data_IF_269389591573
#
_entry.id   IF_269389591573
#
_cell.length_a   1.000
_cell.length_b   1.000
_cell.length_c   1.000
_cell.angle_alpha   90.00
_cell.angle_beta   90.00
_cell.angle_gamma   90.00
#
_symmetry.space_group_name_H-M   'P 1'
#
loop_
_entity.id
_entity.type
_entity.pdbx_description
1 polymer ?
#
# COMPACT_ATOMS: atom_id res chain seq x y z
N UNK A 1 -8.22 19.76 -21.32
CA UNK A 1 -6.84 19.39 -21.25
C UNK A 1 -6.38 18.73 -20.59
N UNK A 2 -5.37 17.73 -20.10
CA UNK A 2 -4.86 16.91 -19.70
C UNK A 2 -3.64 17.69 -18.60
N UNK A 3 -3.99 17.35 -17.41
CA UNK A 3 -2.58 17.88 -16.40
C UNK A 3 -1.52 17.31 -17.05
N UNK A 4 -0.86 18.76 -16.86
CA UNK A 4 0.94 18.42 -17.55
C UNK A 4 1.46 17.94 -16.04
N UNK A 5 2.29 16.41 -16.55
CA UNK A 5 3.19 16.10 -15.08
C UNK A 5 4.08 16.88 -14.25
N UNK A 6 3.90 17.93 -15.02
CA UNK A 6 5.52 18.70 -14.77
C UNK A 6 4.73 19.80 -13.43
N UNK A 7 3.02 19.85 -13.53
CA UNK A 7 2.49 20.51 -12.48
C UNK A 7 2.17 20.32 -11.49
N UNK A 8 1.64 18.92 -11.52
CA UNK A 8 1.76 17.64 -10.23
C UNK A 8 3.21 17.69 -9.31
N UNK A 9 4.04 17.63 -10.42
CA UNK A 9 5.61 17.52 -9.39
C UNK A 9 5.75 18.88 -8.63
N UNK A 10 5.75 19.95 -9.70
CA UNK A 10 6.70 21.31 -8.80
C UNK A 10 5.61 21.83 -7.99
N UNK A 11 4.18 21.33 -8.05
CA UNK A 11 3.08 21.75 -6.54
C UNK A 11 3.35 20.51 -5.52
N UNK A 12 3.70 19.09 -5.72
CA UNK A 12 4.28 18.83 -4.63
C UNK A 12 5.53 19.42 -4.68
N UNK A 13 6.62 19.64 -5.10
CA UNK A 13 7.89 20.22 -4.48
C UNK A 13 7.94 21.44 -3.98
N UNK A 14 6.83 22.24 -4.32
CA UNK A 14 6.60 23.46 -3.89
C UNK A 14 5.96 23.41 -2.30
N UNK A 15 5.04 22.58 -2.15
CA UNK A 15 3.61 21.87 -0.49
C UNK A 15 5.30 21.50 0.55
N UNK A 16 5.86 20.63 -0.06
CA UNK A 16 7.15 19.65 0.44
C UNK A 16 8.08 20.51 1.19
N UNK A 17 8.84 21.35 0.49
CA UNK A 17 9.11 22.67 0.36
C UNK A 17 9.09 23.64 1.84
N UNK A 18 7.93 24.09 1.18
CA UNK A 18 6.71 24.89 2.14
C UNK A 18 7.23 24.44 3.36
N UNK A 19 6.79 23.10 4.01
CA UNK A 19 6.74 22.15 5.06
C UNK A 19 8.17 21.77 5.63
N UNK A 20 9.06 22.22 5.23
CA UNK A 20 10.23 22.30 5.50
C UNK A 20 10.82 20.39 5.70
N UNK A 21 10.07 19.97 4.45
CA UNK A 21 10.41 18.14 4.50
C UNK A 21 11.65 17.93 3.21
N UNK A 22 12.35 17.13 3.73
CA UNK A 22 13.23 16.50 2.85
C UNK A 22 12.80 14.66 2.43
N UNK A 23 11.98 14.59 1.17
CA UNK A 23 11.75 13.55 0.70
C UNK A 23 12.87 12.93 -0.08
N UNK A 24 12.64 11.55 0.10
CA UNK A 24 13.32 10.76 -0.94
C UNK A 24 12.23 10.59 -2.29
N UNK A 25 12.63 10.86 -3.26
CA UNK A 25 11.97 10.78 -4.29
C UNK A 25 12.83 10.13 -5.42
N UNK A 26 11.43 9.16 -6.25
CA UNK A 26 11.48 8.00 -6.68
C UNK A 26 10.62 8.28 -8.00
N UNK A 27 10.69 8.64 -9.32
CA UNK A 27 9.66 9.06 -10.49
C UNK A 27 10.05 7.40 -11.27
N UNK A 28 8.74 7.33 -11.56
CA UNK A 28 8.59 5.70 -12.89
C UNK A 28 7.83 6.55 -14.10
N UNK A 29 8.25 6.06 -15.15
CA UNK A 29 7.24 6.34 -16.38
C UNK A 29 7.09 5.64 -17.15
N UNK A 30 5.86 4.96 -17.52
CA UNK A 30 5.28 4.15 -17.81
C UNK A 30 4.21 4.60 -19.84
N UNK A 31 4.69 3.65 -20.47
CA UNK A 31 3.80 4.33 -22.05
C UNK A 31 5.17 5.33 -22.39
N UNK A 32 5.94 5.46 -22.60
CA UNK A 32 7.10 6.14 -23.01
C UNK A 32 6.54 7.33 -22.84
N UNK A 33 6.16 7.35 -21.22
CA UNK A 33 6.30 8.94 -20.80
C UNK A 33 4.54 9.60 -21.13
N UNK A 34 3.77 8.54 -21.51
CA UNK A 34 2.16 9.69 -21.36
C UNK A 34 1.61 8.97 -20.17
N UNK A 35 1.92 8.53 -19.37
CA UNK A 35 1.99 8.22 -17.71
C UNK A 35 2.94 8.10 -16.73
N UNK A 36 2.82 8.51 -15.48
CA UNK A 36 3.79 9.00 -14.62
C UNK A 36 3.14 8.30 -13.11
N UNK A 37 4.23 8.15 -12.24
CA UNK A 37 4.30 7.79 -10.75
C UNK A 37 5.31 8.15 -10.53
N UNK A 38 5.15 9.34 -9.23
CA UNK A 38 6.42 9.95 -8.43
C UNK A 38 5.95 9.61 -6.76
N UNK A 39 7.17 9.03 -6.62
CA UNK A 39 7.00 8.07 -5.23
C UNK A 39 7.90 9.44 -4.02
N UNK A 40 7.62 9.80 -2.69
CA UNK A 40 7.81 10.84 -2.18
C UNK A 40 7.88 9.94 -0.27
N UNK A 41 9.04 9.23 -0.01
CA UNK A 41 9.35 8.80 0.93
C UNK A 41 9.72 10.01 2.15
N UNK A 42 9.00 9.87 3.13
CA UNK A 42 9.69 11.17 4.37
C UNK A 42 10.11 10.21 5.27
N UNK A 43 11.52 10.00 5.18
CA UNK A 43 12.55 8.85 6.32
C UNK A 43 12.20 9.76 7.46
N UNK A 44 12.40 10.94 7.32
CA UNK A 44 13.02 12.00 8.64
C UNK A 44 11.18 11.66 9.65
N UNK A 45 10.11 11.02 9.31
CA UNK A 45 9.11 10.79 9.76
C UNK A 45 8.83 9.49 9.59
N UNK A 46 9.90 8.60 9.64
CA UNK A 46 10.20 6.97 9.65
C UNK A 46 10.45 6.93 11.40
N UNK A 47 10.24 5.41 11.74
CA UNK A 47 10.94 4.96 12.81
C UNK A 47 11.10 3.89 12.77
N UNK A 48 12.00 3.09 13.51
CA UNK A 48 12.19 1.53 13.39
C UNK A 48 11.30 0.65 14.47
N UNK A 49 10.81 0.08 13.87
CA UNK A 49 9.52 -0.90 15.05
C UNK A 49 10.13 -2.47 15.06
N UNK A 50 10.03 -2.78 16.41
CA UNK A 50 10.55 -4.47 16.81
C UNK A 50 9.17 -5.43 16.06
N UNK A 51 9.62 -6.31 15.92
CA UNK A 51 8.41 -7.47 14.88
C UNK A 51 8.08 -8.35 15.78
N UNK A 52 7.13 -7.86 16.67
CA UNK A 52 6.90 -8.50 17.58
C UNK A 52 7.56 -9.14 18.56
N UNK A 53 7.00 -9.58 19.79
CA UNK A 53 8.32 -10.42 21.08
C UNK A 53 9.15 -11.17 20.86
N UNK A 54 8.88 -12.06 20.02
CA UNK A 54 10.33 -12.64 19.44
C UNK A 54 10.96 -12.59 18.56
N UNK A 55 10.58 -11.20 17.74
CA UNK A 55 11.46 -10.76 16.47
C UNK A 55 12.58 -10.31 16.74
N UNK A 56 13.59 -11.00 16.04
CA UNK A 56 15.22 -10.67 16.06
C UNK A 56 15.34 -9.76 15.44
N UNK A 57 14.37 -8.57 14.57
CA UNK A 57 15.05 -7.68 13.49
C UNK A 57 13.85 -6.61 13.71
N UNK A 58 14.84 -5.22 13.47
CA UNK A 58 13.88 -4.06 13.53
C UNK A 58 13.17 -4.23 11.52
N UNK A 59 11.90 -3.43 11.75
CA UNK A 59 11.61 -2.97 10.09
C UNK A 59 11.64 -1.51 10.59
N UNK A 60 12.20 -0.58 9.46
CA UNK A 60 11.90 0.82 9.58
C UNK A 60 10.25 1.15 8.74
N UNK A 61 9.75 1.68 9.37
CA UNK A 61 8.58 2.43 8.82
C UNK A 61 8.75 3.85 8.60
N UNK A 62 7.95 4.48 7.39
CA UNK A 62 7.62 5.85 7.24
C UNK A 62 6.74 5.90 6.37
N UNK A 63 5.88 7.37 6.61
CA UNK A 63 5.06 7.89 5.40
C UNK A 63 5.87 8.02 3.93
N UNK A 64 4.70 7.59 3.20
CA UNK A 64 5.01 7.81 1.56
C UNK A 64 3.73 8.38 1.15
N UNK A 65 4.25 9.17 -0.28
CA UNK A 65 3.01 9.88 -0.96
C UNK A 65 3.36 9.24 -2.15
N UNK A 66 2.51 8.71 -3.44
CA UNK A 66 2.58 8.79 -4.65
C UNK A 66 1.87 9.15 -5.06
N UNK A 67 2.83 9.76 -6.40
CA UNK A 67 1.38 11.10 -7.02
C UNK A 67 1.72 10.10 -8.36
N UNK A 68 -0.13 10.04 -9.11
CA UNK A 68 0.13 9.17 -10.65
C UNK A 68 -0.88 10.10 -11.20
N UNK A 69 -0.47 10.50 -12.32
CA UNK A 69 -1.15 10.99 -13.43
C UNK A 69 -0.39 10.17 -15.15
N UNK A 70 -1.78 10.45 -16.08
CA UNK A 70 -1.67 10.15 -17.10
C UNK A 70 -1.36 11.50 -18.11
N UNK A 71 -1.09 11.47 -19.14
CA UNK A 71 -1.49 12.70 -20.65
C UNK A 71 -2.63 12.16 -21.22
N UNK A 72 -2.48 11.03 -21.59
CA UNK A 72 -3.52 10.35 -22.53
C UNK A 72 -4.57 10.02 -21.54
N UNK A 73 -4.82 10.47 -20.42
CA UNK A 73 -6.24 10.40 -19.75
C UNK A 73 -6.53 9.07 -19.25
N UNK A 74 -6.09 8.40 -19.51
CA UNK A 74 -6.28 6.66 -18.75
C UNK A 74 -6.38 6.60 -17.57
N UNK A 75 -5.42 7.91 -16.67
CA UNK A 75 -5.25 7.44 -15.33
C UNK A 75 -5.96 9.11 -14.83
N UNK A 76 -6.87 9.08 -13.91
CA UNK A 76 -7.02 10.18 -13.24
C UNK A 76 -6.07 10.92 -12.14
N UNK A 77 -5.07 12.25 -12.25
CA UNK A 77 -4.39 12.91 -11.54
C UNK A 77 -4.87 12.21 -10.30
N UNK A 78 -4.07 11.70 -9.03
CA UNK A 78 -3.80 11.50 -7.69
C UNK A 78 -3.05 11.30 -7.06
N UNK A 79 -3.33 11.81 -5.74
CA UNK A 79 -2.56 11.69 -4.44
C UNK A 79 -2.60 10.11 -3.48
N UNK A 80 -2.05 8.73 -3.10
CA UNK A 80 -2.27 8.04 -2.62
C UNK A 80 -0.79 8.22 -1.69
N UNK A 81 -1.50 8.31 -0.41
CA UNK A 81 -0.83 7.77 0.66
C UNK A 81 -0.53 6.11 1.40
N UNK A 82 0.74 6.05 1.89
CA UNK A 82 1.12 4.85 2.42
C UNK A 82 2.01 4.90 3.03
N UNK A 83 3.00 3.51 4.40
CA UNK A 83 3.26 3.07 4.74
C UNK A 83 4.50 2.48 4.03
N UNK A 84 5.43 3.12 4.36
CA UNK A 84 6.64 2.04 3.47
C UNK A 84 7.61 1.25 4.79
N UNK A 85 7.35 -0.08 4.63
CA UNK A 85 7.68 -0.93 5.10
C UNK A 85 8.68 -1.48 4.32
N UNK A 86 10.06 -1.53 5.20
CA UNK A 86 11.39 -1.46 4.56
C UNK A 86 11.86 -2.78 4.19
N UNK A 87 11.33 -3.98 5.02
CA UNK A 87 11.61 -5.26 4.69
C UNK A 87 10.83 -5.73 3.57
N UNK A 88 9.60 -5.31 3.29
CA UNK A 88 9.07 -5.44 1.79
C UNK A 88 9.05 -5.16 0.87
N UNK A 89 10.24 -3.93 1.44
CA UNK A 89 10.09 -2.83 0.26
C UNK A 89 8.41 -2.02 -0.29
N UNK A 90 7.83 -2.36 0.12
CA UNK A 90 6.50 -2.30 -0.21
C UNK A 90 5.35 -1.00 0.34
N UNK A 91 3.94 -0.62 -0.09
CA UNK A 91 3.51 0.88 0.46
C UNK A 91 2.36 -0.13 1.53
N UNK A 92 2.13 0.15 2.30
CA UNK A 92 0.91 -0.54 2.99
C UNK A 92 0.00 0.93 3.12
N UNK A 93 -1.62 0.52 1.86
CA UNK A 93 -2.33 1.42 2.05
C UNK A 93 -3.59 1.74 2.98
N UNK A 94 -4.20 2.16 3.48
CA UNK A 94 -5.30 2.12 4.71
C UNK A 94 -6.72 2.83 3.76
N UNK A 95 -8.05 2.73 3.87
CA UNK A 95 -8.75 2.99 2.94
C UNK A 95 -8.82 4.69 3.27
N UNK A 96 -8.73 4.78 4.25
CA UNK A 96 -8.76 6.62 4.71
C UNK A 96 -7.18 7.25 4.32
N UNK A 97 -6.23 6.74 3.87
CA UNK A 97 -5.00 7.54 2.66
C UNK A 97 -5.10 7.19 1.59
N UNK A 98 -5.71 6.26 0.85
CA UNK A 98 -5.75 5.36 -0.37
C UNK A 98 -6.49 6.14 -1.19
N UNK A 99 -6.02 7.17 -2.40
CA UNK A 99 -6.65 8.22 -2.96
C UNK A 99 -7.25 9.25 -2.07
N UNK A 100 -6.59 9.81 -1.23
CA UNK A 100 -6.83 10.79 -0.45
C UNK A 100 -7.70 12.25 -1.34
N UNK A 101 -6.41 12.31 -2.63
CA UNK A 101 -6.64 13.31 -3.25
C UNK A 101 -6.88 12.93 -5.02
N UNK A 102 -8.02 13.07 -5.45
CA UNK A 102 -8.46 12.85 -6.91
C UNK A 102 -8.95 13.94 -7.89
N UNK A 103 -7.96 14.46 -8.56
CA UNK A 103 -8.40 15.71 -9.61
C UNK A 103 -8.60 14.88 -11.10
N UNK A 104 -10.02 15.25 -11.47
CA UNK A 104 -10.65 15.15 -13.42
C UNK A 104 -9.60 16.21 -14.16
N UNK A 105 -9.10 15.65 -15.09
CA UNK A 105 -8.66 16.74 -15.99
C UNK A 105 -9.67 17.53 -16.53
N UNK A 106 -10.09 18.68 -15.55
CA UNK A 106 -10.80 19.90 -16.33
C UNK A 106 -9.81 21.10 -16.05
N UNK A 107 -10.35 21.87 -16.81
CA UNK A 107 -9.68 23.03 -16.98
C UNK A 107 -9.17 24.36 -15.43
N UNK A 108 -9.97 23.51 -14.29
CA UNK A 108 -9.47 24.66 -13.01
C UNK A 108 -8.57 23.67 -12.26
N UNK A 109 -7.10 24.00 -12.37
CA UNK A 109 -6.34 22.66 -12.08
C UNK A 109 -5.49 23.91 -10.65
N UNK A 110 -6.00 25.11 -10.71
CA UNK A 110 -5.22 26.10 -9.70
C UNK A 110 -5.15 25.57 -8.46
N UNK A 111 -6.62 24.95 -7.98
CA UNK A 111 -6.46 25.05 -6.19
C UNK A 111 -5.59 23.77 -5.79
N UNK A 112 -4.98 23.12 -6.32
CA UNK A 112 -4.28 21.59 -6.20
C UNK A 112 -3.54 21.81 -5.08
N UNK A 113 -2.64 22.92 -4.91
CA UNK A 113 -1.19 22.86 -4.49
C UNK A 113 -1.93 23.78 -2.58
N UNK A 114 -3.43 24.12 -2.72
CA UNK A 114 -3.63 24.50 -1.78
C UNK A 114 -4.57 24.21 -1.32
N UNK A 115 -5.29 22.58 -1.33
CA UNK A 115 -6.24 21.72 -0.55
C UNK A 115 -4.92 20.76 -0.35
N UNK A 116 -4.20 20.36 -1.01
CA UNK A 116 -3.13 19.20 -0.45
C UNK A 116 -2.40 19.77 0.66
N UNK A 117 -1.99 21.42 0.51
CA UNK A 117 -1.19 21.85 1.78
C UNK A 117 -1.98 21.77 2.57
N UNK A 118 -3.39 22.16 3.03
CA UNK A 118 -4.46 22.02 4.35
C UNK A 118 -4.57 20.86 4.78
N UNK A 119 -4.60 19.73 3.53
CA UNK A 119 -4.60 18.32 4.40
C UNK A 119 -3.28 17.46 4.67
N UNK A 120 -2.04 18.13 4.45
CA UNK A 120 -0.70 17.01 4.35
C UNK A 120 -0.47 17.04 5.83
N UNK A 121 -0.52 18.18 7.03
CA UNK A 121 -0.71 17.85 8.45
C UNK A 121 -1.46 16.64 8.63
N UNK A 122 -2.62 16.87 8.46
CA UNK A 122 -3.78 15.60 8.69
C UNK A 122 -3.47 14.49 7.91
N UNK A 123 -2.64 14.41 7.23
CA UNK A 123 -2.52 13.33 6.37
C UNK A 123 -1.19 12.37 7.59
N UNK A 124 -0.02 13.30 7.14
CA UNK A 124 0.75 12.46 8.26
C UNK A 124 0.29 12.09 9.36
N UNK A 125 -0.39 12.99 9.79
CA UNK A 125 -0.99 12.38 11.72
C UNK A 125 -1.84 10.75 11.37
N UNK A 126 -2.32 10.68 10.20
CA UNK A 126 -3.63 9.55 10.21
C UNK A 126 -2.35 7.96 9.62
N UNK A 127 -1.01 8.77 8.49
CA UNK A 127 -0.29 7.47 8.54
C UNK A 127 0.85 7.25 9.74
N UNK A 128 0.81 8.00 10.90
CA UNK A 128 1.44 7.65 12.28
C UNK A 128 0.24 7.04 13.07
N UNK A 129 -0.80 7.34 13.12
CA UNK A 129 -1.96 6.13 13.07
C UNK A 129 -1.80 4.71 12.53
N UNK A 130 -1.42 4.46 11.52
CA UNK A 130 -1.32 3.35 10.89
C UNK A 130 -0.19 2.74 10.79
N UNK A 131 0.93 3.25 11.16
CA UNK A 131 2.18 2.90 11.95
C UNK A 131 2.01 2.58 13.58
N UNK A 132 1.28 3.26 14.19
CA UNK A 132 0.53 2.70 15.20
C UNK A 132 0.15 1.01 14.91
N UNK A 133 -0.51 1.03 14.33
CA UNK A 133 -1.64 -0.16 13.97
C UNK A 133 -0.76 -1.40 13.72
N UNK A 134 0.19 -1.04 13.19
CA UNK A 134 1.47 -1.87 12.17
C UNK A 134 2.04 -2.40 13.33
N UNK A 135 2.23 -1.95 14.21
CA UNK A 135 3.34 -1.76 15.64
C UNK A 135 2.37 -3.13 16.59
N UNK A 136 1.19 -2.78 16.73
CA UNK A 136 0.12 -3.60 17.89
C UNK A 136 0.30 -4.81 16.78
N UNK A 137 -0.14 -5.12 15.61
CA UNK A 137 -0.28 -6.28 14.72
C UNK A 137 0.58 -7.29 14.74
N UNK A 138 1.73 -6.70 15.01
CA UNK A 138 3.03 -7.30 14.96
C UNK A 138 3.00 -8.17 16.63
N UNK A 139 2.43 -7.85 17.61
CA UNK A 139 2.18 -8.78 18.95
C UNK A 139 0.84 -9.52 18.91
N UNK A 140 0.40 -9.69 17.58
CA UNK A 140 -1.10 -10.79 17.34
C UNK A 140 -0.20 -11.56 16.52
N UNK A 141 -0.53 -12.96 17.43
CA UNK A 141 -0.17 -13.90 16.62
C UNK A 141 -1.23 -14.64 16.26
N UNK A 142 -1.36 -15.19 14.56
CA UNK A 142 -2.31 -15.82 13.73
C UNK A 142 -2.06 -17.11 14.12
N UNK A 143 -3.07 -18.07 14.00
CA UNK A 143 -3.12 -19.68 13.70
C UNK A 143 -3.59 -19.46 12.32
N UNK A 144 -3.69 -20.92 11.66
CA UNK A 144 -3.81 -21.46 10.48
C UNK A 144 -5.34 -21.53 9.89
N UNK A 145 -6.25 -21.08 10.42
CA UNK A 145 -7.28 -21.25 11.06
C UNK A 145 -7.83 -19.57 10.33
N UNK A 146 -7.63 -18.43 11.12
CA UNK A 146 -7.63 -16.96 11.14
C UNK A 146 -6.92 -16.97 9.92
N UNK A 147 -5.65 -17.07 9.58
CA UNK A 147 -5.37 -17.02 8.58
C UNK A 147 -5.73 -17.28 7.21
N UNK A 148 -6.64 -18.28 7.00
CA UNK A 148 -7.23 -19.06 5.90
C UNK A 148 -8.74 -17.90 5.71
N UNK A 149 -8.86 -17.75 7.12
CA UNK A 149 -10.22 -16.91 7.25
C UNK A 149 -10.47 -15.49 6.85
N UNK A 150 -9.34 -14.94 7.24
CA UNK A 150 -8.89 -13.35 6.66
C UNK A 150 -8.88 -13.19 4.97
N UNK A 151 -8.01 -14.28 4.78
CA UNK A 151 -7.39 -14.33 3.51
C UNK A 151 -8.73 -14.37 2.26
N UNK A 152 -9.58 -15.11 2.93
CA UNK A 152 -10.61 -15.56 2.05
C UNK A 152 -11.36 -14.14 1.75
N UNK A 153 -11.64 -13.34 3.10
CA UNK A 153 -12.79 -12.35 2.48
C UNK A 153 -11.81 -10.74 1.39
N UNK A 154 -10.97 -11.46 1.00
CA UNK A 154 -10.41 -10.50 -0.13
C UNK A 154 -10.50 -10.70 -1.14
N UNK A 155 -11.21 -10.28 -2.09
CA UNK A 155 -11.98 -10.48 -3.42
C UNK A 155 -11.26 -10.75 -4.71
N UNK A 156 -11.18 -12.32 -5.14
CA UNK A 156 -10.67 -12.92 -6.06
C UNK A 156 -9.49 -13.91 -5.42
N UNK A 157 -9.30 -14.38 -4.06
CA UNK A 157 -8.77 -15.09 -3.01
C UNK A 157 -10.19 -16.08 -2.94
N UNK A 158 -9.66 -17.56 -2.50
CA UNK A 158 -10.02 -18.65 -1.97
C UNK A 158 -9.52 -19.53 -1.81
N UNK A 159 -9.58 -20.38 -0.65
CA UNK A 159 -9.07 -21.64 -0.46
C UNK A 159 -10.19 -22.56 -0.59
N UNK A 160 -11.27 -22.41 -0.89
CA UNK A 160 -12.52 -23.61 -0.91
C UNK A 160 -13.23 -24.19 -1.32
N UNK A 161 -12.86 -24.05 -2.89
CA UNK A 161 -13.77 -24.70 -4.42
C UNK A 161 -12.80 -24.59 -5.25
N UNK A 162 -12.34 -26.05 -5.69
CA UNK A 162 -11.67 -26.44 -6.78
C UNK A 162 -12.01 -26.53 -8.08
N UNK A 163 -13.37 -26.51 -8.20
CA UNK A 163 -14.42 -27.23 -9.51
C UNK A 163 -14.73 -26.10 -10.65
N UNK A 164 -14.70 -24.90 -10.46
CA UNK A 164 -14.79 -24.02 -11.12
C UNK A 164 -13.47 -23.43 -12.10
N UNK A 165 -13.66 -22.69 -13.09
CA UNK A 165 -11.88 -22.31 -13.41
C UNK A 165 -11.95 -20.86 -13.31
N UNK A 166 -13.10 -20.02 -12.57
CA UNK A 166 -12.27 -18.95 -11.74
C UNK A 166 -12.26 -19.02 -10.71
N UNK A 167 -12.25 -19.83 -10.10
CA UNK A 167 -11.58 -20.10 -9.01
C UNK A 167 -10.50 -21.24 -8.90
N UNK A 168 -10.04 -21.59 -10.14
CA UNK A 168 -8.69 -21.82 -9.82
C UNK A 168 -7.46 -21.09 -9.77
N UNK A 169 -7.82 -19.81 -10.49
CA UNK A 169 -7.00 -18.69 -10.78
C UNK A 169 -7.12 -18.27 -9.03
N UNK A 170 -8.41 -17.73 -8.49
CA UNK A 170 -8.23 -17.48 -7.15
C UNK A 170 -7.76 -18.51 -5.96
N UNK A 171 -7.66 -19.67 -6.06
CA UNK A 171 -7.31 -20.41 -5.49
C UNK A 171 -5.49 -19.98 -5.63
N UNK A 172 -5.25 -20.37 -6.51
CA UNK A 172 -3.81 -20.11 -7.21
C UNK A 172 -3.50 -18.46 -6.58
N UNK A 173 -3.86 -17.62 -6.35
CA UNK A 173 -3.55 -16.40 -5.71
C UNK A 173 -3.44 -16.85 -4.28
N UNK A 174 -4.56 -16.88 -3.94
CA UNK A 174 -4.50 -17.79 -2.55
C UNK A 174 -3.11 -18.61 -1.79
N UNK A 175 -2.90 -19.60 -2.47
CA UNK A 175 -1.15 -20.35 -1.99
C UNK A 175 -0.01 -19.14 -2.20
N UNK A 176 -0.08 -18.29 -3.71
CA UNK A 176 0.92 -17.59 -3.86
C UNK A 176 0.84 -16.72 -2.49
N UNK A 177 0.17 -16.21 -1.84
CA UNK A 177 0.19 -15.19 -0.85
C UNK A 177 0.40 -15.95 0.31
N UNK A 178 -0.02 -17.45 0.56
CA UNK A 178 0.47 -18.06 1.78
C UNK A 178 1.40 -18.26 1.34
N UNK A 179 2.20 -18.47 0.36
CA UNK A 179 3.42 -19.22 0.23
C UNK A 179 4.47 -17.60 0.90
N UNK A 180 3.68 -16.27 0.61
CA UNK A 180 4.59 -15.22 1.31
C UNK A 180 5.00 -14.88 2.07
N UNK A 181 3.68 -15.32 2.82
CA UNK A 181 3.81 -15.53 4.72
C UNK A 181 4.67 -16.16 5.16
N UNK A 182 5.04 -16.93 4.58
CA UNK A 182 6.09 -17.59 5.16
C UNK A 182 7.54 -17.20 4.76
N UNK A 183 7.66 -16.37 3.48
CA UNK A 183 8.87 -15.43 3.25
C UNK A 183 8.99 -14.56 4.47
N UNK A 184 7.74 -13.58 4.76
CA UNK A 184 7.98 -12.24 5.81
C UNK A 184 8.15 -12.65 6.61
N UNK A 185 7.80 -13.90 7.29
CA UNK A 185 8.34 -14.53 8.93
C UNK A 185 9.35 -15.13 8.82
N UNK A 186 10.35 -15.37 7.94
CA UNK A 186 11.82 -15.63 7.55
C UNK A 186 12.56 -14.04 7.46
N UNK A 187 11.94 -13.53 6.75
CA UNK A 187 12.80 -12.48 6.61
C UNK A 187 12.70 -11.30 7.86
N UNK A 188 11.74 -11.05 8.49
CA UNK A 188 11.55 -10.58 9.76
C UNK A 188 12.26 -11.43 11.10
N UNK A 189 12.60 -13.01 10.84
CA UNK A 189 13.06 -13.06 12.19
C UNK A 189 12.55 -14.03 13.00
N UNK A 190 11.35 -14.20 13.15
CA UNK A 190 9.79 -14.67 13.63
C UNK A 190 10.06 -15.97 13.56
N UNK A 191 9.22 -16.43 14.70
CA UNK A 191 9.25 -18.00 15.30
C UNK A 191 7.69 -18.33 14.53
N UNK A 192 6.63 -17.78 14.59
CA UNK A 192 5.71 -17.90 14.42
C UNK A 192 4.93 -16.92 13.62
N UNK A 193 3.45 -16.80 12.66
CA UNK A 193 3.14 -15.87 12.01
C UNK A 193 2.21 -15.34 12.63
N UNK A 194 2.54 -13.48 12.88
CA UNK A 194 1.58 -12.27 13.04
C UNK A 194 0.86 -11.79 11.98
N UNK A 195 0.05 -11.24 12.81
CA UNK A 195 -1.06 -10.12 12.06
C UNK A 195 -0.11 -9.38 10.72
N UNK A 196 0.67 -8.83 11.35
CA UNK A 196 1.56 -8.06 10.84
C UNK A 196 2.08 -8.62 9.18
N UNK A 197 2.99 -10.08 9.47
CA UNK A 197 3.28 -10.88 8.28
C UNK A 197 2.24 -11.32 7.59
N UNK A 198 0.76 -11.51 7.48
CA UNK A 198 0.14 -11.38 6.71
C UNK A 198 -0.84 -10.51 5.93
N UNK A 199 -0.69 -9.22 6.33
CA UNK A 199 -0.50 -8.28 6.05
C UNK A 199 0.07 -7.68 4.98
N UNK A 200 1.16 -7.60 5.32
CA UNK A 200 2.81 -7.61 4.43
C UNK A 200 2.78 -8.37 3.15
N UNK A 201 2.77 -10.00 3.35
CA UNK A 201 2.38 -10.94 2.69
C UNK A 201 1.17 -9.74 1.15
N UNK A 202 0.17 -10.13 1.87
CA UNK A 202 -0.79 -9.74 1.10
C UNK A 202 -0.73 -7.96 -0.03
N UNK A 203 -0.17 -6.98 1.09
CA UNK A 203 0.79 -5.56 0.09
C UNK A 203 1.49 -6.12 -0.86
N UNK A 204 2.35 -6.85 -0.29
CA UNK A 204 3.50 -6.97 -1.56
C UNK A 204 2.82 -7.77 -2.28
N UNK A 205 1.67 -8.48 -2.55
CA UNK A 205 1.07 -9.53 -3.65
C UNK A 205 0.30 -8.26 -4.77
N UNK A 206 0.02 -7.16 -3.57
CA UNK A 206 -0.93 -6.26 -4.81
C UNK A 206 -0.09 -5.09 -4.81
N UNK A 207 0.97 -4.54 -4.52
CA UNK A 207 2.07 -3.73 -5.18
C UNK A 207 3.23 -4.56 -6.44
N UNK A 208 3.78 -5.61 -5.62
CA UNK A 208 5.04 -5.80 -6.25
C UNK A 208 4.44 -6.97 -7.71
N UNK A 209 5.00 -6.49 -8.67
CA UNK A 209 4.34 -7.54 -9.71
C UNK A 209 5.11 -8.20 -9.77
N UNK A 210 4.53 -9.43 -10.02
CA UNK A 210 5.71 -10.60 -10.75
C UNK A 210 5.51 -10.69 -12.15
N UNK A 211 5.51 -9.46 -13.00
CA UNK A 211 5.18 -9.46 -14.38
C UNK A 211 7.07 -10.14 -14.82
N UNK A 212 7.43 -11.66 -14.37
CA UNK A 212 8.50 -11.66 -15.38
C UNK A 212 8.88 -10.69 -16.68
N UNK A 213 9.92 -10.06 -16.05
CA UNK A 213 11.19 -9.54 -17.56
C UNK A 213 10.60 -8.15 -17.58
N UNK A 214 9.33 -7.79 -16.77
CA UNK A 214 9.14 -6.29 -17.52
C UNK A 214 9.93 -5.18 -16.64
N UNK A 215 11.20 -4.50 -17.16
CA UNK A 215 11.46 -3.62 -16.30
C UNK A 215 10.91 -2.73 -15.55
N UNK A 216 10.25 -1.79 -14.45
CA UNK A 216 9.70 -0.80 -14.55
C UNK A 216 9.14 0.44 -15.42
N UNK A 217 10.25 0.00 -16.22
CA UNK A 217 10.08 1.50 -17.62
C UNK A 217 9.50 1.04 -18.48
N UNK A 218 8.51 -0.34 -18.87
CA UNK A 218 7.84 -0.95 -19.60
C UNK A 218 6.31 -1.16 -19.35
N UNK A 219 5.91 -0.73 -18.29
CA UNK A 219 4.37 -0.85 -17.61
C UNK A 219 3.27 -0.57 -18.71
N UNK A 220 2.75 -0.75 -18.92
CA UNK A 220 0.96 -0.52 -19.70
C UNK A 220 0.55 0.21 -19.06
N UNK A 221 -0.22 1.32 -19.11
CA UNK A 221 -1.37 2.12 -18.23
C UNK A 221 -2.31 1.11 -17.91
N UNK A 222 -2.91 -0.44 -18.46
CA UNK A 222 -3.93 -0.58 -18.17
C UNK A 222 -3.33 -1.99 -16.38
N UNK A 223 -2.26 -1.93 -16.73
CA UNK A 223 -0.99 -2.62 -15.62
C UNK A 223 -1.24 -1.69 -14.47
N UNK A 224 -0.64 -0.55 -14.45
CA UNK A 224 -0.88 0.66 -13.24
C UNK A 224 -2.19 0.34 -12.93
N UNK A 225 -3.12 0.57 -13.74
CA UNK A 225 -4.98 0.55 -13.00
C UNK A 225 -4.85 -0.76 -12.70
N UNK A 226 -4.83 -1.98 -13.02
CA UNK A 226 -4.95 -3.35 -12.38
C UNK A 226 -4.10 -3.26 -10.93
N UNK A 227 -3.22 -2.48 -11.01
CA UNK A 227 -2.28 -2.31 -9.64
C UNK A 227 -3.26 -1.70 -8.72
N UNK A 228 -3.38 -0.22 -9.43
CA UNK A 228 -4.50 0.72 -8.30
C UNK A 228 -6.11 -0.17 -7.64
N UNK A 229 -6.56 -1.06 -8.49
CA UNK A 229 -7.34 -1.68 -8.39
C UNK A 229 -7.74 -3.12 -6.96
N UNK A 230 -6.34 -3.49 -6.75
CA UNK A 230 -6.02 -4.34 -6.44
C UNK A 230 -5.15 -3.48 -4.66
N UNK A 231 -4.74 -2.19 -5.25
CA UNK A 231 -4.50 -2.04 -3.67
C UNK A 231 -5.63 -1.26 -2.93
N UNK A 232 -6.53 -0.57 -3.98
CA UNK A 232 -7.97 -0.28 -2.91
C UNK A 232 -8.28 -1.78 -2.53
N UNK A 233 -8.46 -2.96 -3.31
CA UNK A 233 -9.19 -4.13 -2.61
C UNK A 233 -8.42 -4.29 -1.14
N UNK A 234 -7.14 -4.18 -0.87
CA UNK A 234 -6.75 -4.58 0.24
C UNK A 234 -6.61 -3.58 1.04
N UNK A 235 -6.76 -2.10 0.40
CA UNK A 235 -6.81 -0.92 2.06
C UNK A 235 -8.30 -1.39 2.12
N UNK A 236 -9.10 -1.89 1.02
CA UNK A 236 -10.73 -2.18 2.14
C UNK A 236 -10.43 -3.24 2.80
N UNK A 237 -10.27 -4.23 2.70
CA UNK A 237 -9.67 -4.86 3.62
C UNK A 237 -8.80 -5.12 4.78
N UNK A 238 -8.39 -3.78 4.56
CA UNK A 238 -7.20 -3.70 6.33
C UNK A 238 -8.34 -2.85 6.58
N UNK A 239 -9.08 -2.06 6.55
CA UNK A 239 -10.01 -1.20 7.13
C UNK A 239 -10.94 -1.87 8.17
N UNK A 240 -11.75 -2.62 6.81
CA UNK A 240 -13.28 -3.44 7.13
C UNK A 240 -13.38 -5.12 7.74
N UNK A 241 -11.95 -5.23 7.64
CA UNK A 241 -11.79 -6.80 8.00
C UNK A 241 -10.78 -7.01 9.12
N UNK A 242 -9.27 -6.54 8.91
CA UNK A 242 -7.89 -6.89 9.66
C UNK A 242 -8.30 -6.09 10.65
N UNK A 243 -8.66 -4.75 10.68
CA UNK A 243 -8.71 -3.65 11.48
C UNK A 243 -9.75 -3.94 12.81
N UNK A 244 -10.92 -4.42 12.27
CA UNK A 244 -11.65 -5.18 13.24
C UNK A 244 -11.47 -6.41 13.81
N UNK A 245 -10.39 -6.93 13.41
CA UNK A 245 -10.39 -8.62 13.93
C UNK A 245 -9.06 -7.78 14.95
N UNK A 246 -8.35 -7.12 14.65
CA UNK A 246 -7.00 -7.08 15.78
C UNK A 246 -7.30 -6.00 16.86
N UNK A 247 -8.50 -5.74 16.76
CA UNK A 247 -9.32 -4.99 17.63
C UNK A 247 -10.00 -5.72 18.78
N UNK A 248 -10.36 -6.98 18.22
CA UNK A 248 -10.99 -7.90 19.17
C UNK A 248 -10.39 -8.73 19.45
N UNK A 249 -9.29 -8.98 19.09
CA UNK A 249 -7.83 -10.09 20.02
C UNK A 249 -7.12 -8.89 20.64
N UNK A 250 -6.78 -7.71 20.52
CA UNK A 250 -6.24 -6.85 21.53
C UNK A 250 -7.33 -6.56 23.01
N UNK A 251 -8.42 -6.58 22.85
CA UNK A 251 -9.81 -6.70 23.64
C UNK A 251 -10.08 -7.77 23.98
N UNK A 252 -9.41 -8.86 24.45
CA UNK A 252 -9.37 -10.34 24.97
C UNK A 252 -10.25 -10.85 24.07
N UNK A 253 -11.04 -10.33 23.26
CA UNK A 253 -12.19 -11.43 22.61
C UNK A 253 -11.50 -12.95 21.48
N UNK A 254 -12.24 -14.15 21.75
CA UNK A 254 -12.74 -15.09 21.63
C UNK A 254 -13.05 -14.86 19.99
N UNK A 255 -12.34 -15.20 19.04
CA UNK A 255 -13.13 -15.21 17.41
C UNK A 255 -13.36 -16.49 16.93
#
# INVERSE_FOLDING_TARGET
QPINNSVITENMFQLINQKGLIPHITAYEYNNGSAMAVRYQFKEKGRDIQQGPNGTKNTFLCPEIWAYNSYDGTQTARLTGAVYDSACENGIAFKNTINFYKLKHTKNNADMAYIVGSELDSYFDRLNQQINLLESWANIEINYMDTVRLLEKIKGVSFLDRTKPAKRQAEKTGDKIHSQIFGEVKKRGQENVNLWSIVSAVTNYSTLREDKGSNIHGLSTNSLNVGVSRQENVASWLSNIVAPFAENRLAGGLV
#
